data_IF_222955883091
#
_entry.id   IF_222955883091
#
_cell.length_a   1.000
_cell.length_b   1.000
_cell.length_c   1.000
_cell.angle_alpha   90.00
_cell.angle_beta   90.00
_cell.angle_gamma   90.00
#
_symmetry.space_group_name_H-M   'P 1'
#
loop_
_entity.id
_entity.type
_entity.pdbx_description
1 polymer ?
#
# COMPACT_ATOMS: atom_id res chain seq x y z
N UNK A 1 -5.47 -26.27 30.84
CA UNK A 1 -6.34 -24.98 30.36
C UNK A 1 -6.67 -25.79 28.85
N UNK A 2 -7.54 -25.41 28.69
CA UNK A 2 -8.52 -25.39 27.48
C UNK A 2 -8.56 -24.39 26.15
N UNK A 3 -7.72 -23.51 26.33
CA UNK A 3 -7.32 -22.78 25.69
C UNK A 3 -6.58 -23.06 24.22
N UNK A 4 -7.00 -22.82 22.79
CA UNK A 4 -6.24 -22.63 21.80
C UNK A 4 -5.24 -21.86 22.04
N UNK A 5 -3.91 -21.62 21.60
CA UNK A 5 -2.73 -21.40 21.56
C UNK A 5 -1.92 -21.36 20.09
N UNK A 6 -1.45 -20.10 19.77
CA UNK A 6 -0.71 -19.84 18.37
C UNK A 6 0.68 -20.20 18.59
N UNK A 7 1.38 -21.08 18.09
CA UNK A 7 3.03 -20.97 18.66
C UNK A 7 3.43 -20.23 17.53
N UNK A 8 3.70 -18.78 17.94
CA UNK A 8 4.71 -17.64 17.17
C UNK A 8 6.07 -18.74 16.29
N UNK A 9 6.41 -19.23 17.38
CA UNK A 9 8.05 -19.69 16.63
C UNK A 9 7.67 -20.88 15.29
N UNK A 10 6.76 -21.24 15.05
CA UNK A 10 6.11 -22.42 14.46
C UNK A 10 4.68 -21.68 13.22
N UNK A 11 4.44 -20.58 13.73
CA UNK A 11 3.74 -19.75 12.87
C UNK A 11 4.08 -18.98 11.46
N UNK A 12 3.31 -19.37 10.25
CA UNK A 12 3.66 -19.29 9.14
C UNK A 12 3.04 -17.95 8.46
N UNK A 13 2.29 -17.62 9.20
CA UNK A 13 1.51 -15.95 9.30
C UNK A 13 0.34 -16.57 8.19
N UNK A 14 0.06 -17.31 7.82
CA UNK A 14 -0.99 -18.15 6.41
C UNK A 14 -2.58 -17.54 6.56
N UNK A 15 -2.66 -17.40 7.82
CA UNK A 15 -4.12 -16.86 8.15
C UNK A 15 -5.43 -17.56 7.99
N UNK A 16 -4.92 -18.66 7.82
CA UNK A 16 -5.98 -20.17 7.75
C UNK A 16 -6.57 -20.11 9.08
N UNK A 17 -5.91 -19.85 10.69
CA UNK A 17 -6.45 -20.48 11.22
C UNK A 17 -7.38 -19.00 11.90
N UNK A 18 -7.55 -17.70 11.82
CA UNK A 18 -8.19 -16.45 11.54
C UNK A 18 -9.62 -17.09 10.96
N UNK A 19 -9.56 -17.57 9.41
CA UNK A 19 -10.44 -17.75 8.71
C UNK A 19 -11.42 -18.62 8.80
N UNK A 20 -10.87 -19.69 9.87
CA UNK A 20 -11.81 -21.02 10.03
C UNK A 20 -12.01 -20.78 11.89
N UNK A 21 -11.87 -19.59 12.39
CA UNK A 21 -12.21 -19.68 13.74
C UNK A 21 -13.58 -19.36 13.91
N UNK A 22 -14.94 -20.02 13.88
CA UNK A 22 -16.41 -19.84 14.28
C UNK A 22 -16.58 -18.67 15.31
N UNK A 23 -15.97 -18.55 15.91
CA UNK A 23 -16.10 -17.50 17.37
C UNK A 23 -15.18 -16.33 17.01
N UNK A 24 -14.63 -16.14 15.70
CA UNK A 24 -13.61 -14.74 15.72
C UNK A 24 -12.78 -14.47 16.93
N UNK A 25 -11.91 -15.62 17.59
CA UNK A 25 -11.56 -15.42 18.80
C UNK A 25 -9.81 -15.11 18.43
N UNK A 26 -9.82 -15.53 16.94
CA UNK A 26 -8.49 -15.29 16.60
C UNK A 26 -8.18 -14.24 15.57
N UNK A 27 -7.33 -13.05 15.98
CA UNK A 27 -7.21 -12.07 14.88
C UNK A 27 -5.46 -11.54 15.21
N UNK A 28 -5.48 -10.98 13.74
CA UNK A 28 -4.46 -10.84 13.25
C UNK A 28 -3.90 -9.08 14.47
N UNK A 29 -2.45 -9.17 14.89
CA UNK A 29 -2.19 -7.89 15.44
C UNK A 29 -2.06 -6.97 14.53
N UNK A 30 -2.94 -5.90 14.37
CA UNK A 30 -2.84 -4.40 13.60
C UNK A 30 -1.92 -3.60 14.42
N UNK A 31 -1.63 -3.33 15.90
CA UNK A 31 -0.75 -2.21 15.94
C UNK A 31 0.24 -2.77 15.73
N UNK A 32 1.14 -3.52 15.04
CA UNK A 32 2.37 -3.94 14.99
C UNK A 32 2.65 -3.92 13.46
N UNK A 33 1.42 -3.76 12.63
CA UNK A 33 1.25 -4.17 11.11
C UNK A 33 1.72 -2.95 10.37
N UNK A 34 1.63 -1.99 10.32
CA UNK A 34 1.31 -0.97 9.01
C UNK A 34 2.51 -0.75 8.34
N UNK A 35 3.83 -0.38 9.57
CA UNK A 35 5.03 -0.30 8.71
C UNK A 35 5.41 -1.98 8.52
N UNK A 36 5.72 -2.69 8.61
CA UNK A 36 6.05 -3.64 8.77
C UNK A 36 4.90 -4.63 7.80
N UNK A 37 3.73 -4.48 7.23
CA UNK A 37 3.10 -4.87 6.36
C UNK A 37 3.78 -4.21 4.88
N UNK A 38 3.90 -2.81 5.11
CA UNK A 38 4.53 -2.02 4.22
C UNK A 38 5.41 -2.61 3.31
N UNK A 39 6.72 -2.97 4.59
CA UNK A 39 7.88 -3.69 4.23
C UNK A 39 7.99 -4.89 3.57
N UNK A 40 6.80 -5.95 4.38
CA UNK A 40 6.42 -7.42 3.95
C UNK A 40 5.76 -7.33 2.55
N UNK A 41 5.36 -6.20 1.98
CA UNK A 41 4.64 -6.27 0.33
C UNK A 41 5.97 -5.70 -0.53
N UNK A 42 6.69 -5.25 -0.41
CA UNK A 42 8.26 -5.02 -1.07
C UNK A 42 9.10 -6.25 -1.27
N UNK A 43 9.37 -6.99 -0.05
CA UNK A 43 9.70 -8.10 0.00
C UNK A 43 8.93 -9.18 -0.47
N UNK A 44 8.15 -9.06 -1.26
CA UNK A 44 7.12 -10.23 -1.84
C UNK A 44 7.30 -10.09 -3.49
N UNK A 45 7.54 -8.32 -3.17
CA UNK A 45 7.60 -8.23 -4.73
C UNK A 45 8.96 -8.15 -5.28
N UNK A 46 10.01 -8.31 -4.62
CA UNK A 46 11.36 -8.28 -5.07
C UNK A 46 11.12 -9.89 -5.03
N UNK A 47 10.41 -11.02 -4.09
CA UNK A 47 10.81 -12.64 -4.43
C UNK A 47 10.14 -12.67 -6.07
N UNK A 48 9.10 -12.12 -5.77
CA UNK A 48 8.24 -12.46 -7.48
C UNK A 48 9.32 -11.87 -8.62
N UNK A 49 9.79 -10.89 -8.53
CA UNK A 49 10.56 -10.61 -10.06
C UNK A 49 11.92 -10.46 -10.04
N UNK A 50 12.93 -10.96 -8.99
CA UNK A 50 14.63 -11.27 -8.71
C UNK A 50 14.56 -12.06 -9.62
N UNK A 51 15.32 -11.62 -10.46
CA UNK A 51 16.35 -12.55 -11.21
C UNK A 51 15.64 -12.40 -12.36
N UNK A 52 13.95 -12.08 -13.40
CA UNK A 52 13.06 -12.28 -14.33
C UNK A 52 13.36 -11.14 -14.56
N UNK A 53 13.18 -10.64 -16.38
CA UNK A 53 12.47 -9.57 -16.48
C UNK A 53 11.71 -9.01 -16.54
N UNK A 54 11.20 -7.88 -16.16
CA UNK A 54 9.47 -7.71 -15.55
C UNK A 54 9.32 -6.48 -16.22
N UNK A 55 8.04 -6.00 -16.26
CA UNK A 55 7.78 -4.64 -17.05
C UNK A 55 6.47 -4.73 -15.86
N UNK A 56 6.38 -3.00 -15.78
CA UNK A 56 5.40 -2.76 -14.46
C UNK A 56 4.71 -1.30 -14.84
N UNK A 57 2.98 -1.74 -14.96
CA UNK A 57 1.82 -0.85 -15.69
C UNK A 57 1.29 -0.69 -14.05
N UNK A 58 1.04 1.37 -13.77
CA UNK A 58 -0.01 1.46 -12.91
C UNK A 58 -1.15 2.37 -13.84
N UNK A 59 -2.24 2.18 -12.61
CA UNK A 59 -3.38 3.25 -12.84
C UNK A 59 -3.57 3.85 -11.90
N UNK A 60 -3.32 5.32 -12.27
CA UNK A 60 -4.05 5.66 -10.99
C UNK A 60 -4.79 6.64 -11.66
N UNK A 61 -6.20 5.77 -11.63
CA UNK A 61 -7.59 6.03 -11.92
C UNK A 61 -8.45 5.64 -10.63
N UNK A 62 -9.45 6.41 -10.78
CA UNK A 62 -11.27 6.52 -9.47
C UNK A 62 -9.76 6.23 -8.20
N UNK A 63 -8.95 6.98 -7.83
CA UNK A 63 -8.01 6.82 -6.44
C UNK A 63 -9.00 6.90 -5.53
N UNK A 64 -9.63 5.50 -4.69
CA UNK A 64 -10.62 5.37 -3.46
C UNK A 64 -9.53 5.71 -2.35
N UNK A 65 -10.75 6.09 -1.18
CA UNK A 65 -9.94 6.29 0.24
C UNK A 65 -10.12 4.85 0.91
N UNK A 66 -10.29 3.94 0.32
CA UNK A 66 -10.90 2.75 0.69
C UNK A 66 -10.12 1.43 -0.48
N UNK A 67 -9.09 0.44 0.14
CA UNK A 67 -8.75 -0.83 -0.84
C UNK A 67 -10.57 -1.53 -1.25
N UNK A 68 -10.14 -1.72 -2.14
CA UNK A 68 -10.77 -2.35 -2.88
C UNK A 68 -11.11 -4.36 -2.65
N UNK A 69 -10.85 -4.43 -1.67
CA UNK A 69 -10.87 -5.44 -0.44
C UNK A 69 -12.03 -5.50 0.25
N UNK A 70 -12.17 -4.13 0.70
CA UNK A 70 -13.50 -3.86 1.59
C UNK A 70 -14.76 -3.78 0.49
N UNK A 71 -15.48 -4.10 1.12
CA UNK A 71 -17.21 -4.25 -0.29
C UNK A 71 -18.10 -2.72 0.58
N UNK A 72 -17.18 -1.71 0.68
CA UNK A 72 -17.93 -0.20 0.75
C UNK A 72 -15.90 0.89 0.40
N UNK A 73 -16.80 2.07 -0.47
CA UNK A 73 -15.86 2.62 -0.70
C UNK A 73 -16.46 3.86 -1.08
N UNK A 74 -15.65 5.22 -1.19
CA UNK A 74 -16.07 6.38 -1.28
C UNK A 74 -16.14 7.01 -2.73
N UNK A 75 -16.35 8.46 -2.75
CA UNK A 75 -15.98 9.18 -4.00
C UNK A 75 -14.46 8.90 -4.39
N UNK A 76 -13.44 9.03 -5.31
CA UNK A 76 -12.12 9.09 -5.34
C UNK A 76 -11.89 10.39 -4.69
N UNK A 77 -11.09 10.62 -4.37
CA UNK A 77 -10.07 11.79 -3.30
C UNK A 77 -9.47 12.52 -4.37
N UNK A 78 -9.00 12.16 -5.34
CA UNK A 78 -8.43 13.12 -6.52
C UNK A 78 -9.15 12.72 -7.87
N UNK A 79 -8.75 13.61 -8.88
CA UNK A 79 -9.09 13.57 -10.16
C UNK A 79 -8.31 12.56 -10.80
N UNK A 80 -8.73 11.79 -12.16
CA UNK A 80 -8.41 10.32 -12.58
C UNK A 80 -6.62 11.39 -13.16
N UNK A 81 -5.59 10.56 -12.74
CA UNK A 81 -3.99 11.05 -13.41
C UNK A 81 -3.74 10.49 -14.45
N UNK A 82 -3.67 9.45 -14.65
CA UNK A 82 -3.46 8.22 -15.94
C UNK A 82 -2.78 7.28 -15.71
N UNK A 83 -1.83 6.88 -16.73
CA UNK A 83 -1.27 5.28 -16.96
C UNK A 83 -0.04 5.73 -16.64
N UNK A 84 0.63 4.88 -15.64
CA UNK A 84 2.15 4.65 -15.89
C UNK A 84 2.91 3.31 -16.29
N UNK A 85 4.43 3.62 -16.67
CA UNK A 85 4.72 2.22 -17.09
C UNK A 85 6.76 2.10 -16.86
N UNK A 86 7.02 1.42 -15.93
CA UNK A 86 8.61 1.25 -15.72
C UNK A 86 8.65 0.23 -15.71
N UNK A 87 10.00 -0.28 -15.84
CA UNK A 87 10.92 -1.25 -15.45
C UNK A 87 11.38 -1.60 -14.15
N UNK A 88 11.25 -0.29 -13.05
CA UNK A 88 11.48 -0.61 -11.94
C UNK A 88 10.26 0.09 -10.88
N UNK A 89 9.99 -1.00 -10.62
CA UNK A 89 8.27 -1.14 -9.63
C UNK A 89 8.60 -0.11 -8.31
N UNK A 90 9.56 0.46 -8.00
CA UNK A 90 9.96 1.50 -6.50
C UNK A 90 9.68 2.59 -7.41
N UNK A 91 10.96 2.73 -8.52
CA UNK A 91 10.61 4.11 -9.34
C UNK A 91 9.28 4.45 -9.53
N UNK A 92 8.55 3.51 -10.06
CA UNK A 92 7.23 3.59 -10.70
C UNK A 92 6.60 3.83 -9.33
N UNK A 93 5.73 3.56 -8.49
CA UNK A 93 5.25 3.36 -7.24
C UNK A 93 5.28 4.82 -6.28
N UNK A 94 6.61 5.17 -6.97
CA UNK A 94 6.83 6.84 -6.09
C UNK A 94 6.27 7.87 -6.80
N UNK A 95 6.89 7.49 -8.67
CA UNK A 95 6.09 8.21 -9.43
C UNK A 95 4.28 8.72 -9.12
N UNK A 96 4.13 7.63 -9.19
CA UNK A 96 1.87 7.40 -9.31
C UNK A 96 1.68 7.90 -7.86
N UNK A 97 2.78 8.00 -6.74
CA UNK A 97 2.29 8.50 -5.10
C UNK A 97 2.22 10.03 -4.98
N UNK A 98 3.66 10.31 -5.54
CA UNK A 98 3.98 11.94 -6.08
C UNK A 98 2.88 12.52 -7.69
N UNK A 99 2.55 11.91 -8.19
CA UNK A 99 1.54 12.67 -9.25
C UNK A 99 0.33 12.75 -8.56
N UNK A 100 -0.20 11.61 -7.91
CA UNK A 100 -1.33 11.31 -7.02
C UNK A 100 -1.67 12.95 -6.03
N UNK A 101 -0.49 13.19 -5.36
CA UNK A 101 -0.34 14.04 -4.08
C UNK A 101 -0.03 15.32 -4.87
N UNK A 102 0.34 15.36 -6.18
CA UNK A 102 0.04 16.45 -7.00
C UNK A 102 -1.35 17.22 -7.11
N UNK A 103 -2.18 16.48 -7.28
CA UNK A 103 -4.01 16.59 -7.58
C UNK A 103 -4.37 17.36 -6.82
N UNK A 104 -5.25 18.28 -7.29
CA UNK A 104 -6.49 19.02 -6.13
C UNK A 104 -7.81 17.77 -5.38
N UNK A 105 -7.40 18.17 -4.14
CA UNK A 105 -8.56 16.70 -3.63
C UNK A 105 -10.10 17.29 -3.67
N UNK A 106 -10.66 16.25 -4.57
CA UNK A 106 -12.18 16.24 -4.66
C UNK A 106 -12.58 16.75 -2.65
N UNK A 107 -13.26 17.86 -2.97
CA UNK A 107 -13.69 18.28 -2.05
C UNK A 107 -15.31 17.85 -1.60
N UNK A 108 -15.82 16.67 -2.27
CA UNK A 108 -16.91 15.34 -1.85
C UNK A 108 -16.46 14.39 -1.26
N UNK A 109 -15.02 14.16 -1.44
CA UNK A 109 -14.37 13.19 -0.45
C UNK A 109 -13.89 13.18 0.80
N UNK A 110 -13.55 11.99 1.32
CA UNK A 110 -13.54 12.17 2.94
C UNK A 110 -12.37 12.84 3.54
N UNK A 111 -11.19 13.03 2.71
CA UNK A 111 -10.55 13.91 3.00
C UNK A 111 -10.13 15.51 2.16
N UNK A 112 -11.53 15.79 2.25
CA UNK A 112 -11.51 17.45 1.87
C UNK A 112 -11.77 18.00 3.02
N UNK A 113 -11.34 17.95 4.18
CA UNK A 113 -11.37 18.78 5.27
C UNK A 113 -10.15 18.20 6.06
N UNK A 114 -9.00 17.37 5.31
CA UNK A 114 -7.66 17.20 6.27
C UNK A 114 -6.90 17.79 5.48
N UNK A 115 -6.98 19.34 5.86
CA UNK A 115 -5.63 20.53 5.64
C UNK A 115 -4.92 20.69 6.61
N UNK A 116 -4.58 20.02 7.19
CA UNK A 116 -3.60 20.68 8.61
C UNK A 116 -1.82 19.65 8.29
N UNK A 117 -2.18 19.38 7.40
CA UNK A 117 -0.41 19.19 6.65
C UNK A 117 -0.42 19.01 5.64
N UNK A 118 0.89 19.31 4.60
CA UNK A 118 1.76 19.59 3.81
C UNK A 118 1.19 17.99 3.16
N UNK A 119 0.39 18.31 2.38
CA UNK A 119 -0.24 17.82 1.48
C UNK A 119 0.18 15.95 1.27
N UNK A 120 0.07 14.98 1.93
CA UNK A 120 0.11 13.67 1.34
C UNK A 120 -1.41 12.64 1.86
N UNK A 121 -2.16 12.92 0.34
CA UNK A 121 -3.30 12.37 1.09
C UNK A 121 -3.54 11.47 0.93
N UNK A 122 -2.22 10.40 0.92
CA UNK A 122 -2.31 8.93 1.62
C UNK A 122 -2.47 8.95 3.56
N UNK A 123 -1.63 10.34 3.62
CA UNK A 123 -1.43 10.07 5.03
C UNK A 123 -3.16 11.19 5.42
N UNK A 124 -3.34 11.38 4.89
CA UNK A 124 -4.68 12.21 5.49
C UNK A 124 -6.10 11.07 4.87
N UNK A 125 -6.45 9.77 4.18
CA UNK A 125 -7.11 9.24 4.22
C UNK A 125 -6.82 7.84 5.19
N UNK A 126 -5.33 7.68 5.19
CA UNK A 126 -5.01 6.98 5.95
C UNK A 126 -3.77 7.32 7.32
N UNK A 127 -3.92 7.74 8.19
CA UNK A 127 -3.06 8.59 9.12
C UNK A 127 -2.05 7.51 9.69
N UNK A 128 -2.56 6.29 10.05
CA UNK A 128 -2.07 5.18 10.98
C UNK A 128 -0.95 4.45 10.71
N UNK A 129 -0.98 4.59 8.88
CA UNK A 129 -0.06 4.17 7.63
C UNK A 129 1.17 4.84 7.16
N UNK A 130 1.92 4.22 6.83
CA UNK A 130 3.19 5.10 6.02
C UNK A 130 3.43 4.36 4.34
N UNK A 131 3.16 4.64 3.30
CA UNK A 131 2.84 4.70 2.16
C UNK A 131 4.62 4.58 1.77
N UNK A 132 5.58 5.08 2.58
CA UNK A 132 7.00 5.54 1.86
C UNK A 132 7.88 4.38 3.10
N UNK A 133 7.64 3.75 3.64
CA UNK A 133 8.17 2.58 4.26
C UNK A 133 7.87 1.43 3.09
N UNK A 134 7.05 1.17 2.45
CA UNK A 134 7.25 0.03 1.26
C UNK A 134 8.62 0.54 0.13
N UNK A 135 8.12 1.85 -0.11
CA UNK A 135 9.30 2.55 -1.39
C UNK A 135 10.73 2.58 -0.84
N UNK A 136 10.87 2.69 0.33
CA UNK A 136 12.43 2.66 0.64
C UNK A 136 13.06 1.79 1.55
N UNK A 137 11.59 0.42 1.81
CA UNK A 137 12.37 -0.91 2.45
C UNK A 137 12.67 -1.66 0.77
N UNK A 138 11.64 -1.26 -0.21
CA UNK A 138 12.13 -1.91 -1.59
C UNK A 138 13.68 -1.38 -2.13
N UNK A 139 13.79 -0.32 -1.78
CA UNK A 139 15.02 0.84 -2.35
C UNK A 139 16.11 -0.13 -1.37
N UNK A 140 15.81 -0.17 -0.60
CA UNK A 140 16.88 -0.65 0.86
C UNK A 140 17.27 -2.51 0.21
N UNK A 141 16.54 -3.10 -0.30
CA UNK A 141 15.99 -4.40 -0.38
C UNK A 141 16.96 -4.73 -1.96
N UNK A 142 17.15 -3.63 -2.55
CA UNK A 142 17.73 -3.39 -4.40
C UNK A 142 16.44 -4.39 -5.25
N UNK A 143 15.03 -3.92 -4.66
CA UNK A 143 13.68 -4.06 -5.91
C UNK A 143 13.70 -3.20 -6.64
N UNK A 144 14.33 -1.51 -6.57
CA UNK A 144 14.25 -0.58 -7.66
C UNK A 144 14.96 0.72 -6.18
N UNK A 145 14.50 1.70 -7.28
CA UNK A 145 15.26 2.92 -6.58
C UNK A 145 13.53 3.81 -6.40
N UNK A 146 13.60 4.88 -5.50
CA UNK A 146 12.67 5.76 -5.57
C UNK A 146 12.93 7.08 -6.16
N UNK A 147 14.59 7.11 -7.00
CA UNK A 147 14.47 8.34 -8.11
C UNK A 147 14.13 7.38 -9.57
N UNK A 148 13.20 8.85 -9.87
CA UNK A 148 12.92 8.70 -11.35
C UNK A 148 12.52 10.24 -12.30
N UNK A 149 12.52 9.47 -13.44
CA UNK A 149 12.71 10.55 -14.56
C UNK A 149 11.11 10.50 -15.24
N UNK A 150 10.29 11.52 -14.98
CA UNK A 150 9.10 11.27 -15.50
C UNK A 150 9.09 11.90 -17.10
N UNK A 151 8.55 10.65 -18.09
CA UNK A 151 8.50 10.86 -19.33
C UNK A 151 7.16 11.15 -19.98
N UNK A 152 6.65 12.08 -20.11
CA UNK A 152 5.26 12.08 -21.09
C UNK A 152 4.84 11.80 -22.47
N UNK A 153 4.59 11.48 -22.68
CA UNK A 153 4.37 10.30 -24.17
C UNK A 153 2.57 10.72 -24.90
#
# INVERSE_FOLDING_TARGET
>A
DKKCHIDHDACTGCGRCINVCPMHAIHADYAIANELLNCKIAEYAKAVVDGRPSFHIALALDVSPCCDCHNFSDVPIVPNVGMFASFDPVALDTACADMINAQPVNQNSVIAHEHEHPHDHFTDAHPDTDWRAAVEHGEAIGLGTTHYELVTV
#
